data_IF_879154485046
#
_entry.id   IF_879154485046
#
_cell.length_a   1.000
_cell.length_b   1.000
_cell.length_c   1.000
_cell.angle_alpha   90.00
_cell.angle_beta   90.00
_cell.angle_gamma   90.00
#
_symmetry.space_group_name_H-M   'P 1'
#
loop_
_entity.id
_entity.type
_entity.pdbx_description
1 polymer ?
#
# COMPACT_ATOMS: atom_id res chain seq x y z
N UNK A 1 -7.34 -6.01 -7.06
CA UNK A 1 -6.56 -4.91 -7.85
C UNK A 1 -5.42 -4.85 -6.72
N UNK A 2 -4.12 -4.98 -7.48
CA UNK A 2 -3.29 -4.35 -6.35
C UNK A 2 -2.08 -3.22 -6.98
N UNK A 3 -2.33 -2.46 -6.59
CA UNK A 3 -1.50 -0.95 -6.53
C UNK A 3 -0.25 -0.95 -5.56
N UNK A 4 1.31 -0.67 -6.03
CA UNK A 4 2.16 -0.19 -5.08
C UNK A 4 2.71 1.42 -4.93
N UNK A 5 3.16 2.13 -4.46
CA UNK A 5 3.48 3.09 -4.41
C UNK A 5 2.74 4.74 -5.04
N UNK A 6 2.99 5.01 -5.67
CA UNK A 6 2.30 6.49 -6.95
C UNK A 6 1.30 5.63 -7.83
N UNK A 7 0.95 4.42 -7.86
CA UNK A 7 0.35 3.72 -8.96
C UNK A 7 -1.25 3.93 -8.43
N UNK A 8 -1.96 4.13 -7.02
CA UNK A 8 -2.80 4.53 -6.17
C UNK A 8 -3.29 5.56 -6.24
N UNK A 9 -2.42 6.69 -6.27
CA UNK A 9 -2.75 8.03 -7.53
C UNK A 9 -3.10 8.32 -8.66
N UNK A 10 -2.75 7.26 -9.95
CA UNK A 10 -2.97 7.32 -10.48
C UNK A 10 -3.99 6.71 -11.08
N UNK A 11 -4.43 5.31 -10.12
CA UNK A 11 -5.83 4.92 -10.01
C UNK A 11 -6.97 5.94 -9.85
N UNK A 12 -6.72 6.56 -8.99
CA UNK A 12 -7.88 7.39 -8.09
C UNK A 12 -8.08 8.39 -8.82
N UNK A 13 -7.60 8.85 -10.14
CA UNK A 13 -7.93 9.84 -11.45
C UNK A 13 -9.33 9.41 -11.90
N UNK A 14 -9.53 8.08 -12.05
CA UNK A 14 -10.11 7.23 -12.81
C UNK A 14 -11.68 6.71 -11.83
N UNK A 15 -11.35 7.58 -10.71
CA UNK A 15 -12.69 7.09 -9.51
C UNK A 15 -12.71 5.67 -8.96
N UNK A 16 -12.01 4.86 -9.60
CA UNK A 16 -11.96 3.34 -8.82
C UNK A 16 -11.90 3.18 -7.67
N UNK A 17 -11.04 4.11 -6.68
CA UNK A 17 -10.88 4.17 -5.58
C UNK A 17 -11.74 5.04 -4.56
N UNK A 18 -12.60 4.97 -5.13
CA UNK A 18 -13.89 6.28 -4.28
C UNK A 18 -14.69 5.26 -3.05
N UNK A 19 -14.44 5.93 -1.50
CA UNK A 19 -14.68 5.11 -0.78
C UNK A 19 -13.86 4.33 -0.29
N UNK A 20 -13.12 3.46 -0.82
CA UNK A 20 -12.16 2.80 -0.28
C UNK A 20 -10.83 3.54 0.61
N UNK A 21 -10.49 2.78 1.51
CA UNK A 21 -9.25 3.19 2.67
C UNK A 21 -7.79 2.49 1.62
N UNK A 22 -7.25 3.42 1.07
CA UNK A 22 -6.32 2.99 0.70
C UNK A 22 -4.71 4.02 0.67
N UNK A 23 -3.51 3.71 0.93
CA UNK A 23 -2.07 3.80 0.92
C UNK A 23 -1.24 4.14 -0.12
N UNK A 24 -0.42 4.97 -0.13
CA UNK A 24 0.57 5.15 -1.04
C UNK A 24 1.79 5.37 -0.74
N UNK A 25 2.60 5.60 -1.40
CA UNK A 25 4.29 6.41 -1.47
C UNK A 25 3.89 7.64 0.09
N UNK A 26 4.49 7.24 1.08
CA UNK A 26 4.46 8.43 1.86
C UNK A 26 4.99 9.69 1.35
N UNK A 27 5.89 9.61 1.20
CA UNK A 27 6.50 11.14 0.74
C UNK A 27 5.62 11.93 -0.52
N UNK A 28 5.33 11.05 -1.70
CA UNK A 28 4.73 11.85 -2.67
C UNK A 28 2.85 11.75 -2.08
N UNK A 29 2.60 11.13 -1.04
CA UNK A 29 1.31 11.70 -0.40
C UNK A 29 1.30 12.43 0.10
N UNK A 30 2.61 13.27 1.40
CA UNK A 30 2.68 14.35 1.74
C UNK A 30 2.71 15.64 0.64
N UNK A 31 3.16 15.03 0.13
CA UNK A 31 3.65 16.38 -1.30
C UNK A 31 1.97 16.50 -1.83
N UNK A 32 1.34 16.00 -2.18
CA UNK A 32 -0.03 15.67 -2.69
C UNK A 32 -0.89 16.50 -1.31
N UNK A 33 -0.87 16.02 -0.12
CA UNK A 33 -1.88 16.44 0.95
C UNK A 33 -1.60 17.94 0.92
N UNK A 34 -0.08 18.26 1.15
CA UNK A 34 0.63 19.75 1.38
C UNK A 34 -0.16 20.38 -0.26
N UNK A 35 -0.26 19.89 -1.13
CA UNK A 35 -0.45 20.93 -2.26
C UNK A 35 -2.46 20.91 -2.39
N UNK A 36 -3.19 20.34 -1.20
CA UNK A 36 -4.59 20.30 -1.64
C UNK A 36 -4.70 19.21 -3.11
N UNK A 37 -4.08 18.62 -3.66
CA UNK A 37 -4.11 17.79 -4.52
C UNK A 37 -4.99 16.66 -4.91
N UNK A 38 -5.02 15.93 -3.15
CA UNK A 38 -5.67 14.70 -3.05
C UNK A 38 -7.05 14.22 -3.64
N UNK A 39 -7.29 13.06 -4.34
CA UNK A 39 -9.01 13.13 -4.87
C UNK A 39 -9.71 12.92 -3.17
N UNK A 40 -10.46 13.56 -3.03
CA UNK A 40 -10.88 13.27 -1.43
C UNK A 40 -12.17 12.39 -0.88
N UNK A 41 -12.77 12.01 -2.39
CA UNK A 41 -13.41 10.34 -2.25
C UNK A 41 -12.82 9.11 -2.00
N UNK A 42 -11.55 9.46 -1.42
CA UNK A 42 -10.29 8.36 -1.38
C UNK A 42 -9.85 8.67 -0.01
N UNK A 43 -10.27 7.34 1.05
CA UNK A 43 -9.78 7.38 2.25
C UNK A 43 -8.47 7.17 2.44
N UNK A 44 -7.24 8.11 2.61
CA UNK A 44 -6.01 7.65 2.49
C UNK A 44 -4.96 7.70 3.82
N UNK A 45 -4.68 6.49 3.38
CA UNK A 45 -4.02 5.92 4.95
C UNK A 45 -2.62 6.22 4.82
N UNK A 46 -1.90 6.82 6.17
CA UNK A 46 -0.34 7.05 6.06
C UNK A 46 0.26 6.18 6.63
N UNK A 47 -0.14 5.21 7.13
CA UNK A 47 -0.23 4.51 8.63
C UNK A 47 0.48 3.23 8.65
N UNK A 48 0.34 2.47 7.19
CA UNK A 48 0.78 1.22 7.09
C UNK A 48 1.63 0.72 5.88
N UNK A 49 2.34 -0.19 6.07
CA UNK A 49 2.59 -1.16 4.50
C UNK A 49 1.98 -1.17 3.83
N UNK A 50 0.61 -1.99 3.88
CA UNK A 50 -0.09 -1.72 2.90
C UNK A 50 -1.68 -2.29 3.64
N UNK A 51 -2.64 -1.72 2.81
CA UNK A 51 -3.98 -2.30 3.43
C UNK A 51 -5.11 -2.91 2.71
N UNK A 52 -5.78 -3.73 3.09
CA UNK A 52 -6.45 -4.29 2.14
C UNK A 52 -8.11 -3.76 2.28
N UNK A 53 -8.82 -3.28 1.49
CA UNK A 53 -10.22 -3.11 1.65
C UNK A 53 -10.89 -3.81 0.27
N UNK A 54 -11.77 -4.84 0.78
CA UNK A 54 -12.28 -5.45 0.03
C UNK A 54 -11.56 -6.30 -1.21
N UNK A 55 -11.49 -5.87 -2.41
CA UNK A 55 -10.89 -6.20 -3.59
C UNK A 55 -9.52 -5.49 -3.85
N UNK A 56 -9.62 -4.27 -3.35
CA UNK A 56 -8.45 -3.55 -3.46
C UNK A 56 -7.37 -3.65 -2.50
N UNK A 57 -6.21 -4.07 -2.30
CA UNK A 57 -4.94 -4.40 -2.11
C UNK A 57 -3.82 -2.94 -2.20
N UNK A 58 -3.64 -2.29 -1.38
CA UNK A 58 -2.36 -1.30 -1.77
C UNK A 58 -1.40 -1.27 -0.48
N UNK A 59 0.00 -0.55 -1.66
CA UNK A 59 0.90 -0.58 -0.74
C UNK A 59 1.68 0.77 -0.76
N UNK A 60 2.16 0.95 -0.04
CA UNK A 60 2.64 2.59 0.40
C UNK A 60 4.22 2.13 -0.13
N UNK A 61 5.49 2.68 0.08
CA UNK A 61 7.07 2.07 -0.65
C UNK A 61 6.60 0.92 -1.22
N UNK A 62 8.05 1.05 -2.01
CA UNK A 62 8.63 -0.55 -3.11
C UNK A 62 9.04 -1.36 -2.18
N UNK A 63 9.46 -1.15 -1.09
CA UNK A 63 9.66 -2.35 0.20
C UNK A 63 8.11 -2.55 0.88
N UNK A 64 6.88 -2.37 0.86
CA UNK A 64 5.80 -2.67 1.57
C UNK A 64 4.74 -3.53 0.05
N UNK A 65 5.33 -3.05 -0.71
CA UNK A 65 4.52 -3.49 -1.74
C UNK A 65 5.35 -5.11 -2.26
N UNK A 66 6.49 -5.47 -1.71
CA UNK A 66 7.11 -7.17 -1.49
C UNK A 66 6.41 -7.57 -0.55
N UNK A 67 6.59 -7.04 0.65
CA UNK A 67 5.25 -7.53 1.48
C UNK A 67 3.49 -7.72 1.25
N UNK A 68 3.03 -6.65 0.41
CA UNK A 68 1.76 -7.19 0.08
C UNK A 68 2.21 -8.06 -0.81
N UNK A 69 2.71 -8.27 -1.77
CA UNK A 69 3.02 -9.27 -2.61
C UNK A 69 2.89 -10.69 -1.55
N UNK A 70 3.87 -10.57 -1.17
CA UNK A 70 4.09 -11.64 -0.33
C UNK A 70 2.61 -12.46 0.46
N UNK A 71 1.75 -11.23 0.93
CA UNK A 71 0.69 -11.50 1.76
C UNK A 71 -0.37 -12.31 1.19
N UNK A 72 -0.63 -11.24 -0.37
CA UNK A 72 -1.23 -12.10 -1.60
C UNK A 72 -1.23 -12.62 -1.54
N UNK A 73 0.42 -13.65 -2.03
CA UNK A 73 0.63 -14.82 -1.93
C UNK A 73 0.07 -16.15 -0.95
N UNK A 74 0.02 -15.72 0.33
CA UNK A 74 -0.09 -16.32 1.25
C UNK A 74 -1.82 -16.67 1.37
N UNK A 75 -2.05 -15.90 0.85
CA UNK A 75 -3.74 -15.93 0.85
C UNK A 75 -4.67 -17.05 0.16
N UNK A 76 -3.81 -16.63 -1.43
CA UNK A 76 -4.64 -17.04 -2.66
C UNK A 76 -3.75 -18.25 -3.41
N UNK A 77 -2.20 -19.05 -3.01
CA UNK A 77 -1.90 -19.53 -3.34
C UNK A 77 -1.20 -21.31 -2.29
N UNK A 78 -0.95 -21.54 -3.30
CA UNK A 78 -0.38 -23.21 -2.13
C UNK A 78 0.99 -22.85 -1.14
N UNK A 79 0.57 -23.23 0.00
CA UNK A 79 1.59 -22.83 1.04
C UNK A 79 3.10 -23.67 0.76
N UNK A 80 3.23 -24.71 -0.17
CA UNK A 80 4.66 -24.87 -0.68
C UNK A 80 5.10 -24.26 -1.67
N UNK A 81 4.59 -23.80 -2.62
CA UNK A 81 4.61 -22.68 -3.83
C UNK A 81 5.06 -21.20 -3.13
N UNK A 82 3.86 -20.95 -1.81
CA UNK A 82 5.06 -19.52 -1.42
C UNK A 82 6.07 -19.67 -0.17
N UNK A 83 6.45 -20.65 -0.20
CA UNK A 83 7.53 -20.93 0.67
C UNK A 83 8.85 -20.62 0.17
N UNK A 84 8.33 -21.64 -1.11
CA UNK A 84 9.85 -22.05 -2.14
C UNK A 84 9.81 -20.85 -2.68
N UNK A 85 9.03 -19.25 -3.28
CA UNK A 85 8.98 -18.44 -3.57
C UNK A 85 9.76 -17.74 -2.83
N UNK A 86 9.34 -17.74 -1.43
CA UNK A 86 9.96 -16.41 -0.29
C UNK A 86 11.34 -16.86 -0.39
N UNK A 87 11.89 -18.67 -0.55
CA UNK A 87 13.08 -19.09 0.12
C UNK A 87 14.01 -18.82 -1.70
N UNK A 88 13.43 -18.35 -3.00
CA UNK A 88 14.14 -18.40 -3.55
C UNK A 88 14.45 -16.82 -4.15
N UNK A 89 13.41 -16.20 -3.75
CA UNK A 89 13.73 -14.76 -3.46
C UNK A 89 14.53 -14.07 -2.36
N UNK A 90 15.03 -14.95 -1.22
CA UNK A 90 15.31 -14.55 -0.39
C UNK A 90 14.74 -13.08 0.44
N UNK A 91 13.48 -13.11 0.51
CA UNK A 91 12.57 -12.52 0.96
C UNK A 91 11.88 -12.73 2.52
N UNK A 92 12.17 -12.11 3.39
CA UNK A 92 11.61 -12.08 4.73
C UNK A 92 10.32 -10.50 4.84
N UNK A 93 9.29 -11.47 4.44
CA UNK A 93 8.46 -10.02 4.54
C UNK A 93 7.98 -9.70 5.86
N UNK A 94 7.45 -8.40 5.95
CA UNK A 94 7.36 -8.03 7.03
C UNK A 94 5.57 -7.87 6.78
N UNK A 95 5.14 -7.61 8.52
CA UNK A 95 3.63 -7.27 8.67
C UNK A 95 2.98 -5.57 8.13
N UNK A 96 2.22 -5.51 7.89
CA UNK A 96 1.27 -4.26 7.45
C UNK A 96 1.90 -2.98 8.43
N UNK A 97 1.62 -3.12 9.83
CA UNK A 97 2.41 -2.73 11.16
C UNK A 97 3.26 -3.29 11.70
N UNK A 98 3.91 -2.44 12.88
CA UNK A 98 4.11 -0.72 12.24
C UNK A 98 5.21 -0.54 10.93
N UNK A 99 4.78 0.79 10.55
CA UNK A 99 5.38 1.04 9.36
C UNK A 99 6.38 1.87 9.65
N UNK A 100 7.98 1.57 9.73
CA UNK A 100 9.10 2.35 9.92
C UNK A 100 8.94 4.12 9.03
N UNK A 101 7.94 3.88 8.16
CA UNK A 101 7.98 5.56 7.73
C UNK A 101 6.85 6.61 7.66
N UNK A 102 5.82 5.36 9.05
CA UNK A 102 4.74 6.17 9.16
C UNK A 102 4.95 7.88 9.70
N UNK A 103 6.27 8.07 9.98
CA UNK A 103 6.80 9.50 10.55
C UNK A 103 6.75 10.66 9.43
N UNK A 104 6.64 10.09 8.38
CA UNK A 104 6.82 11.17 6.73
C UNK A 104 5.50 11.73 6.80
N UNK A 105 4.21 11.29 7.21
CA UNK A 105 2.94 11.31 7.57
C UNK A 105 2.47 12.31 8.94
N UNK A 106 3.97 12.75 9.65
CA UNK A 106 3.04 13.31 11.05
C UNK A 106 2.96 14.87 10.72
N UNK A 107 1.66 15.07 11.19
CA UNK A 107 1.11 16.37 10.65
C UNK A 107 0.10 16.69 9.62
N UNK A 108 1.00 15.79 8.72
CA UNK A 108 -0.39 15.74 7.21
C UNK A 108 -1.59 15.32 7.19
N UNK A 109 -2.48 16.63 7.21
CA UNK A 109 -4.08 15.92 7.16
C UNK A 109 -4.55 15.45 5.66
N UNK A 110 -4.74 13.97 5.56
CA UNK A 110 -4.76 13.59 4.45
C UNK A 110 -6.41 13.38 4.29
#
# INVERSE_FOLDING_TARGET
LLTVCTGSLALAQTGLLDGHSVCSNKYVLKVLAEAGSLRKEVKWIGDRRWIVDGKIWSAGGITAGLDLAAEFSRIHFDPEIVELAKAISEETPKPDRPDAWAYLLDGVKL
#
